data_IF_303035678640
#
_entry.id   IF_303035678640
#
_cell.length_a   1.000
_cell.length_b   1.000
_cell.length_c   1.000
_cell.angle_alpha   90.00
_cell.angle_beta   90.00
_cell.angle_gamma   90.00
#
_symmetry.space_group_name_H-M   'P 1'
#
loop_
_entity.id
_entity.type
_entity.pdbx_description
1 polymer ?
#
# COMPACT_ATOMS: atom_id res chain seq x y z
N UNK A 1 -5.79 -31.67 13.05
CA UNK A 1 -5.07 -30.64 12.36
C UNK A 1 -5.52 -30.37 10.57
N UNK A 2 -4.99 -29.36 10.39
CA UNK A 2 -5.56 -28.93 9.18
C UNK A 2 -4.24 -28.66 8.39
N UNK A 3 -3.72 -29.25 6.95
CA UNK A 3 -2.84 -28.98 6.19
C UNK A 3 -3.48 -28.34 4.55
N UNK A 4 -3.29 -26.73 4.66
CA UNK A 4 -3.80 -26.01 3.55
C UNK A 4 -2.88 -26.08 2.96
N UNK A 5 -2.69 -26.43 1.20
CA UNK A 5 -1.72 -26.99 0.27
C UNK A 5 -1.84 -25.76 -1.03
N UNK A 6 -1.50 -25.01 -1.57
CA UNK A 6 -1.56 -24.87 -3.19
C UNK A 6 -1.46 -25.72 -3.89
N UNK A 7 -2.76 -25.89 -4.53
CA UNK A 7 -2.54 -27.23 -5.42
C UNK A 7 -3.58 -26.65 -7.05
N UNK A 8 -3.52 -27.80 -7.84
CA UNK A 8 -4.33 -27.71 -9.06
C UNK A 8 -5.11 -28.84 -9.40
N UNK A 9 -6.38 -28.60 -9.62
CA UNK A 9 -7.38 -29.83 -9.94
C UNK A 9 -7.79 -29.69 -11.19
N UNK A 10 -7.84 -30.54 -11.88
CA UNK A 10 -8.17 -30.59 -13.59
C UNK A 10 -9.17 -29.45 -13.87
N UNK A 11 -10.45 -30.10 -13.37
CA UNK A 11 -11.63 -29.09 -14.14
C UNK A 11 -12.07 -27.95 -12.92
N UNK A 12 -10.90 -27.67 -11.48
CA UNK A 12 -11.39 -26.42 -10.99
C UNK A 12 -10.32 -25.11 -11.36
N UNK A 13 -9.18 -26.06 -11.75
CA UNK A 13 -7.58 -24.63 -11.82
C UNK A 13 -7.25 -24.89 -10.67
N UNK A 14 -6.74 -23.57 -10.13
CA UNK A 14 -6.24 -23.46 -8.94
C UNK A 14 -6.66 -23.48 -7.52
N UNK A 15 -6.52 -24.04 -6.52
CA UNK A 15 -7.05 -24.61 -5.69
C UNK A 15 -6.41 -24.66 -4.36
N UNK A 16 -7.06 -24.29 -3.11
CA UNK A 16 -6.47 -24.62 -1.70
C UNK A 16 -7.09 -25.83 -1.28
N UNK A 17 -6.25 -26.92 -1.97
CA UNK A 17 -6.15 -28.54 -1.01
C UNK A 17 -6.60 -28.31 0.24
N UNK A 18 -7.34 -29.32 0.90
CA UNK A 18 -6.89 -29.10 2.60
C UNK A 18 -7.15 -30.91 2.93
N UNK A 19 -6.00 -31.05 3.38
CA UNK A 19 -5.53 -32.59 4.31
C UNK A 19 -6.21 -32.34 5.67
N UNK A 20 -6.86 -33.61 6.19
CA UNK A 20 -6.70 -33.67 8.07
C UNK A 20 -5.92 -34.70 8.36
N UNK A 21 -6.20 -34.60 9.56
CA UNK A 21 -5.15 -34.90 10.54
C UNK A 21 -5.48 -35.39 12.15
N UNK A 22 -5.38 -36.59 12.75
CA UNK A 22 -5.63 -36.73 14.10
C UNK A 22 -4.19 -36.58 14.85
N UNK A 23 -2.64 -37.27 14.11
CA UNK A 23 -1.77 -37.51 14.63
C UNK A 23 -0.58 -36.50 14.07
N UNK A 24 -0.94 -35.88 13.11
CA UNK A 24 0.09 -35.52 12.03
C UNK A 24 1.30 -36.01 11.52
N UNK A 25 0.81 -37.66 11.71
CA UNK A 25 1.47 -38.82 10.81
C UNK A 25 0.78 -39.32 9.15
N UNK A 26 -0.46 -39.67 10.08
CA UNK A 26 -1.61 -39.64 8.65
C UNK A 26 -2.53 -38.63 8.09
N UNK A 27 -2.63 -38.53 6.98
CA UNK A 27 -3.44 -37.78 6.35
C UNK A 27 -4.63 -37.86 5.04
N UNK A 28 -5.95 -37.18 5.41
CA UNK A 28 -6.77 -37.39 4.28
C UNK A 28 -6.80 -36.46 3.92
N UNK A 29 -6.96 -36.49 2.18
CA UNK A 29 -7.53 -35.75 1.62
C UNK A 29 -8.84 -35.17 1.90
N UNK A 30 -9.19 -34.36 1.99
CA UNK A 30 -10.98 -33.48 2.01
C UNK A 30 -11.35 -32.61 0.53
N UNK A 31 -12.24 -32.67 0.43
CA UNK A 31 -12.45 -31.74 -0.75
C UNK A 31 -11.64 -30.23 -0.74
N UNK A 32 -11.15 -29.68 -1.87
CA UNK A 32 -10.48 -28.35 -1.44
C UNK A 32 -11.52 -26.79 -0.74
N UNK A 33 -10.85 -26.89 0.44
CA UNK A 33 -11.49 -25.78 1.42
C UNK A 33 -11.62 -24.43 0.00
N UNK A 34 -11.43 -24.19 -1.03
CA UNK A 34 -11.91 -22.99 -1.60
C UNK A 34 -11.00 -23.16 -3.23
N UNK A 35 -11.86 -22.99 -4.14
CA UNK A 35 -11.82 -23.32 -5.58
C UNK A 35 -12.85 -22.42 -6.37
N UNK A 36 -11.93 -20.85 -6.47
CA UNK A 36 -12.33 -19.80 -7.16
C UNK A 36 -12.92 -20.29 -8.70
N UNK A 37 -12.45 -20.87 -9.54
CA UNK A 37 -12.33 -21.76 -10.59
C UNK A 37 -11.77 -20.63 -11.79
N UNK A 38 -11.17 -19.76 -11.71
CA UNK A 38 -10.67 -18.74 -12.15
C UNK A 38 -8.98 -18.68 -12.61
N UNK A 39 -8.25 -19.03 -11.66
CA UNK A 39 -7.01 -18.86 -11.46
C UNK A 39 -6.09 -20.42 -11.53
N UNK A 40 -4.89 -20.23 -12.24
CA UNK A 40 -3.72 -21.46 -12.19
C UNK A 40 -3.28 -22.01 -11.04
N UNK A 41 -3.16 -21.11 -9.78
CA UNK A 41 -2.70 -21.47 -8.49
C UNK A 41 -2.95 -20.29 -8.01
N UNK A 42 -3.19 -21.10 -6.30
CA UNK A 42 -3.17 -19.63 -5.27
C UNK A 42 -2.04 -20.33 -4.11
N UNK A 43 -1.07 -19.72 -4.16
CA UNK A 43 -0.08 -20.01 -3.97
C UNK A 43 -0.07 -19.02 -2.00
N UNK A 44 0.67 -20.43 -1.25
CA UNK A 44 0.72 -19.13 0.20
C UNK A 44 -0.58 -18.96 1.11
N UNK A 45 -1.29 -20.41 1.37
CA UNK A 45 -2.47 -20.11 1.85
C UNK A 45 -2.32 -19.92 3.15
N UNK A 46 -3.07 -19.12 3.93
CA UNK A 46 -2.96 -18.86 5.10
C UNK A 46 -4.76 -18.47 6.15
N UNK A 47 -5.13 -19.55 6.57
CA UNK A 47 -6.72 -19.13 7.23
C UNK A 47 -6.30 -18.70 8.24
N UNK A 48 -6.76 -18.25 9.04
CA UNK A 48 -7.21 -17.98 10.78
C UNK A 48 -8.62 -16.87 10.56
N UNK A 49 -8.68 -17.29 12.17
CA UNK A 49 -10.22 -16.61 12.61
C UNK A 49 -9.56 -15.04 13.61
N UNK A 50 -10.65 -13.96 12.90
CA UNK A 50 -10.44 -12.69 13.47
C UNK A 50 -11.78 -12.18 13.72
N UNK A 51 -12.28 -11.53 14.93
CA UNK A 51 -13.44 -11.60 15.37
C UNK A 51 -14.30 -13.06 14.96
N UNK A 52 -15.55 -12.32 14.85
CA UNK A 52 -16.29 -13.75 14.13
C UNK A 52 -16.18 -14.39 12.77
N UNK A 53 -15.47 -13.75 11.80
CA UNK A 53 -15.41 -14.13 10.51
C UNK A 53 -13.78 -15.07 10.40
N UNK A 54 -13.96 -15.61 9.53
CA UNK A 54 -13.01 -16.62 8.66
C UNK A 54 -12.04 -16.17 7.70
N UNK A 55 -11.09 -15.99 7.79
CA UNK A 55 -9.54 -15.35 6.77
C UNK A 55 -9.21 -16.26 5.79
N UNK A 56 -9.32 -16.55 4.73
CA UNK A 56 -8.26 -16.91 4.08
C UNK A 56 -7.41 -16.12 3.04
N UNK A 57 -5.85 -15.82 3.36
CA UNK A 57 -4.87 -15.20 2.09
C UNK A 57 -4.52 -16.21 1.35
N UNK A 58 -4.60 -15.81 0.42
CA UNK A 58 -3.48 -16.51 -0.80
C UNK A 58 -3.08 -15.69 -1.77
N UNK A 59 -2.26 -15.87 -2.60
CA UNK A 59 -1.09 -15.03 -3.50
C UNK A 59 -1.26 -15.89 -4.89
N UNK A 60 -1.57 -15.09 -5.98
CA UNK A 60 -1.35 -15.26 -7.35
C UNK A 60 -0.88 -14.20 -8.29
N UNK A 61 -0.37 -14.28 -9.29
CA UNK A 61 -0.33 -13.13 -10.76
C UNK A 61 0.31 -11.91 -9.79
N UNK A 62 1.47 -12.31 -8.58
CA UNK A 62 2.40 -10.94 -7.76
C UNK A 62 1.64 -10.15 -7.25
N UNK A 63 -0.19 -10.85 -7.04
CA UNK A 63 -0.98 -9.96 -5.85
C UNK A 63 -1.31 -10.70 -4.74
N UNK A 64 -1.33 -10.36 -3.33
CA UNK A 64 -1.76 -10.99 -2.51
C UNK A 64 -3.31 -10.46 -2.42
N UNK A 65 -4.46 -12.09 -2.22
CA UNK A 65 -5.88 -11.84 -2.18
C UNK A 65 -5.88 -11.97 -0.56
N UNK A 66 -7.12 -12.05 -0.15
CA UNK A 66 -8.07 -12.67 0.98
C UNK A 66 -9.47 -13.27 0.27
N UNK A 67 -9.96 -14.20 0.88
CA UNK A 67 -11.19 -14.34 0.81
C UNK A 67 -11.75 -14.43 2.87
N UNK A 68 -12.80 -14.08 2.93
CA UNK A 68 -13.73 -14.22 4.08
C UNK A 68 -15.07 -15.21 4.08
N UNK A 69 -15.72 -15.94 5.14
CA UNK A 69 -16.07 -17.05 5.35
C UNK A 69 -17.13 -16.55 6.43
N UNK A 70 -18.03 -17.07 7.17
CA UNK A 70 -18.89 -17.20 8.49
C UNK A 70 -18.46 -18.58 9.05
N UNK A 71 -18.02 -19.49 8.65
CA UNK A 71 -17.69 -20.68 8.80
C UNK A 71 -15.78 -20.94 8.33
N UNK A 72 -15.38 -21.80 9.40
CA UNK A 72 -13.74 -22.33 8.65
C UNK A 72 -14.13 -23.01 7.47
N UNK A 73 -14.73 -23.91 7.33
CA UNK A 73 -15.29 -24.60 6.05
C UNK A 73 -15.66 -23.85 4.51
N UNK A 74 -15.93 -22.85 5.07
CA UNK A 74 -16.65 -21.85 3.76
C UNK A 74 -18.16 -21.85 3.80
N UNK A 75 -18.82 -21.55 3.02
CA UNK A 75 -18.33 -20.74 2.07
C UNK A 75 -17.56 -19.45 1.72
N UNK A 76 -16.17 -19.55 1.27
CA UNK A 76 -15.33 -18.17 1.28
C UNK A 76 -16.19 -17.93 -0.16
N UNK A 77 -15.70 -15.95 0.05
CA UNK A 77 -16.18 -15.09 -1.00
C UNK A 77 -14.84 -14.22 -0.77
N UNK A 78 -14.62 -13.67 -1.95
CA UNK A 78 -14.26 -12.34 -2.23
C UNK A 78 -14.61 -11.01 -1.78
N UNK A 79 -14.56 -10.44 -1.00
CA UNK A 79 -14.73 -9.06 -1.31
C UNK A 79 -14.36 -7.79 -2.47
N UNK A 80 -15.24 -7.15 -2.52
CA UNK A 80 -14.80 -5.80 -3.68
C UNK A 80 -13.64 -6.04 -3.47
N UNK A 81 -12.96 -5.04 -2.35
CA UNK A 81 -11.83 -5.23 -2.52
C UNK A 81 -11.03 -5.91 -1.56
N UNK A 82 -10.58 -7.04 -2.25
CA UNK A 82 -9.84 -7.63 -1.55
C UNK A 82 -8.10 -7.83 -1.25
N UNK A 83 -7.79 -6.85 -1.98
CA UNK A 83 -6.47 -6.59 -2.41
C UNK A 83 -5.74 -5.46 -1.58
N UNK A 84 -4.91 -5.71 -0.18
CA UNK A 84 -4.90 -4.64 0.77
C UNK A 84 -3.60 -3.75 0.90
N UNK A 85 -2.81 -4.21 -0.35
CA UNK A 85 -1.49 -2.94 -0.80
C UNK A 85 -1.41 -3.29 -2.47
N UNK A 86 -0.57 -2.98 -3.16
CA UNK A 86 -0.41 -2.80 -4.05
C UNK A 86 -0.11 -4.20 -5.44
N UNK A 87 -0.73 -4.01 -6.24
CA UNK A 87 -0.22 -5.38 -7.32
C UNK A 87 1.53 -5.18 -7.95
N UNK A 88 1.55 -6.19 -8.41
CA UNK A 88 3.47 -6.43 -9.20
C UNK A 88 4.22 -6.38 -8.60
N UNK A 89 4.13 -7.45 -7.14
CA UNK A 89 5.45 -7.64 -6.46
C UNK A 89 5.70 -6.97 -5.65
N UNK A 90 4.89 -5.37 -5.27
CA UNK A 90 5.02 -4.56 -4.34
C UNK A 90 4.65 -5.13 -2.93
N UNK A 91 4.19 -6.12 -2.57
CA UNK A 91 3.91 -7.01 -1.85
C UNK A 91 2.88 -8.69 -1.98
N UNK A 92 3.62 -9.43 -1.94
CA UNK A 92 3.74 -10.93 -2.16
C UNK A 92 3.71 -11.89 -1.20
N UNK A 93 3.24 -13.12 -2.13
CA UNK A 93 3.20 -14.48 -0.77
C UNK A 93 3.37 -14.13 0.93
N UNK A 94 2.08 -13.08 1.45
CA UNK A 94 1.96 -12.73 2.23
C UNK A 94 1.34 -14.15 3.38
N UNK A 95 1.49 -14.39 4.65
CA UNK A 95 1.13 -14.75 5.82
C UNK A 95 0.95 -14.01 6.71
N UNK A 96 0.02 -14.49 7.91
CA UNK A 96 -0.36 -13.89 9.06
C UNK A 96 0.45 -14.30 10.28
N UNK A 97 0.93 -13.31 11.20
CA UNK A 97 0.81 -14.24 12.71
C UNK A 97 0.37 -13.06 13.91
N UNK A 98 -0.24 -13.50 14.78
CA UNK A 98 -0.46 -13.14 15.89
C UNK A 98 0.45 -12.87 16.78
N UNK A 99 0.45 -11.38 17.47
CA UNK A 99 1.51 -10.86 18.63
C UNK A 99 0.76 -9.88 19.40
N UNK A 100 0.38 -10.37 21.03
CA UNK A 100 -0.18 -9.55 21.76
C UNK A 100 -1.19 -8.95 21.44
N UNK A 101 -1.90 -9.87 20.56
CA UNK A 101 -3.74 -9.12 20.62
C UNK A 101 -3.66 -8.84 19.08
N UNK A 102 -3.05 -8.50 18.48
CA UNK A 102 -2.84 -8.17 16.99
C UNK A 102 -2.23 -8.88 16.08
N UNK A 103 -2.65 -9.18 15.08
CA UNK A 103 -2.32 -9.71 14.06
C UNK A 103 -1.51 -8.82 12.82
N UNK A 104 -0.88 -9.42 12.03
CA UNK A 104 0.32 -8.66 11.43
C UNK A 104 -0.12 -9.86 9.88
N UNK A 105 0.33 -8.82 9.17
CA UNK A 105 0.29 -9.27 7.52
C UNK A 105 1.67 -9.40 7.13
N UNK A 106 2.28 -10.20 6.80
CA UNK A 106 4.10 -10.08 6.78
C UNK A 106 4.41 -11.14 5.18
N UNK A 107 4.45 -10.17 4.43
CA UNK A 107 4.41 -10.36 3.06
C UNK A 107 6.39 -9.96 2.78
N UNK A 108 6.69 -9.83 1.30
CA UNK A 108 7.78 -9.39 0.76
C UNK A 108 7.60 -8.43 0.09
N UNK A 109 8.36 -7.52 -0.31
CA UNK A 109 8.73 -6.14 -1.57
C UNK A 109 9.80 -7.04 -2.61
N UNK A 110 9.43 -6.57 -4.00
CA UNK A 110 10.53 -7.51 -4.66
C UNK A 110 11.67 -5.89 -4.58
N UNK A 111 12.76 -6.67 -5.60
CA UNK A 111 13.61 -5.26 -6.16
C UNK A 111 13.77 -4.93 -7.32
N UNK A 112 13.80 -3.68 -7.56
CA UNK A 112 13.55 -2.76 -8.52
C UNK A 112 14.72 -4.19 -10.01
N UNK A 113 14.41 -3.82 -10.91
CA UNK A 113 15.70 -4.23 -11.77
C UNK A 113 16.75 -3.32 -11.84
N UNK A 114 17.67 -3.86 -11.87
CA UNK A 114 18.95 -2.35 -12.81
C UNK A 114 18.97 -1.42 -11.81
N UNK A 115 18.14 -1.55 -10.45
CA UNK A 115 17.95 -0.48 -9.23
C UNK A 115 17.19 1.08 -10.05
N UNK A 116 16.40 0.48 -10.83
CA UNK A 116 15.39 1.82 -11.61
C UNK A 116 14.26 2.04 -11.47
N UNK A 117 13.42 3.09 -10.38
CA UNK A 117 12.26 3.45 -10.53
C UNK A 117 11.20 2.46 -11.32
N UNK A 118 11.46 3.25 -12.80
CA UNK A 118 10.62 2.23 -13.75
C UNK A 118 11.05 1.09 -14.33
N UNK A 119 11.59 0.23 -13.43
CA UNK A 119 12.29 -1.08 -13.44
C UNK A 119 11.01 -1.77 -13.18
N UNK A 120 10.53 -3.45 -14.09
CA UNK A 120 10.08 -4.06 -13.26
C UNK A 120 10.55 -4.81 -11.97
N UNK A 121 9.86 -5.46 -11.46
CA UNK A 121 10.08 -6.25 -9.95
C UNK A 121 10.67 -7.38 -10.15
N UNK A 122 11.75 -8.13 -9.59
CA UNK A 122 12.58 -8.90 -9.37
C UNK A 122 12.00 -10.09 -8.66
N UNK A 123 12.29 -11.09 -8.39
CA UNK A 123 11.79 -12.03 -7.89
C UNK A 123 12.34 -12.17 -6.35
N UNK A 124 11.58 -12.50 -5.04
CA UNK A 124 11.90 -11.95 -3.29
C UNK A 124 12.68 -10.29 -3.19
N UNK A 125 12.89 -10.18 -2.02
CA UNK A 125 13.50 -9.11 -1.75
C UNK A 125 13.25 -8.72 -0.22
N UNK A 126 12.83 -7.82 0.42
CA UNK A 126 12.77 -7.39 2.21
C UNK A 126 11.25 -7.66 2.86
N UNK A 127 11.49 -8.19 3.39
CA UNK A 127 10.36 -8.62 4.57
C UNK A 127 9.63 -7.07 4.63
N UNK A 128 8.18 -7.03 4.24
CA UNK A 128 7.17 -6.05 4.72
C UNK A 128 6.43 -6.66 5.58
N UNK A 129 5.97 -5.83 6.42
CA UNK A 129 4.89 -5.88 7.64
C UNK A 129 4.04 -4.91 8.02
N UNK A 130 2.32 -5.53 7.55
CA UNK A 130 1.59 -4.64 8.30
C UNK A 130 0.69 -4.90 9.45
N UNK A 131 0.01 -3.96 9.95
CA UNK A 131 -1.02 -4.52 11.15
C UNK A 131 -2.47 -4.70 10.50
N UNK A 132 -2.85 -6.14 10.54
CA UNK A 132 -4.52 -5.63 10.07
C UNK A 132 -4.94 -5.29 11.11
N UNK A 133 -6.73 -4.54 10.50
CA UNK A 133 -7.40 -4.21 10.92
C UNK A 133 -8.59 -4.67 10.17
N UNK A 134 -9.68 -5.41 11.20
CA UNK A 134 -11.02 -5.76 10.95
C UNK A 134 -11.75 -4.73 11.33
N UNK A 135 -12.48 -4.24 10.11
CA UNK A 135 -13.78 -3.17 9.83
C UNK A 135 -14.89 -3.63 10.51
N UNK A 136 -16.43 -2.58 10.54
CA UNK A 136 -17.31 -3.42 11.09
C UNK A 136 -18.17 -3.93 10.24
N UNK A 137 -18.04 -4.13 8.75
CA UNK A 137 -18.42 -5.14 8.16
C UNK A 137 -18.03 -6.45 8.02
N UNK A 138 -16.85 -6.19 8.66
CA UNK A 138 -15.80 -7.91 8.55
C UNK A 138 -14.97 -7.80 7.58
N UNK A 139 -14.68 -6.76 6.71
CA UNK A 139 -13.55 -6.48 5.69
C UNK A 139 -11.93 -6.60 6.39
N UNK A 140 -11.29 -6.39 5.49
CA UNK A 140 -10.12 -6.50 6.32
C UNK A 140 -9.57 -4.94 5.71
N UNK A 141 -8.55 -4.35 6.65
CA UNK A 141 -7.55 -3.18 6.15
C UNK A 141 -6.39 -2.94 6.93
N UNK A 142 -5.48 -2.38 6.20
CA UNK A 142 -4.38 -2.47 6.89
C UNK A 142 -3.74 -1.04 7.26
N UNK A 143 -2.93 -1.46 8.09
CA UNK A 143 -2.36 0.35 8.86
C UNK A 143 -1.03 -0.10 9.15
N UNK A 144 0.11 0.91 9.15
CA UNK A 144 1.22 0.94 10.07
C UNK A 144 1.56 0.22 11.35
N UNK A 145 2.29 -0.74 11.05
CA UNK A 145 2.88 -1.20 12.88
C UNK A 145 2.73 -0.63 13.91
N UNK A 146 1.96 -0.88 15.08
CA UNK A 146 2.23 0.69 16.02
C UNK A 146 3.10 1.11 16.66
N UNK A 147 4.39 0.09 16.90
CA UNK A 147 5.34 0.18 17.12
C UNK A 147 5.95 0.84 16.89
N UNK A 148 6.21 1.22 15.18
CA UNK A 148 6.83 2.19 14.68
C UNK A 148 6.66 3.96 14.75
N UNK A 149 5.35 4.39 15.37
CA UNK A 149 5.47 5.48 16.06
C UNK A 149 6.11 5.67 17.18
N UNK A 150 6.59 4.36 17.82
CA UNK A 150 8.09 4.66 19.31
C UNK A 150 9.18 4.83 18.47
N UNK A 151 9.77 4.23 17.64
CA UNK A 151 11.15 4.08 17.06
C UNK A 151 10.93 5.66 16.27
N UNK A 152 9.70 6.20 15.62
CA UNK A 152 9.57 7.78 15.04
C UNK A 152 9.20 8.45 15.49
N UNK A 153 10.24 8.56 16.90
CA UNK A 153 9.79 9.71 18.12
C UNK A 153 10.44 11.25 17.92
N UNK A 154 10.95 11.17 17.10
CA UNK A 154 11.21 12.80 17.05
C UNK A 154 10.42 13.73 15.82
N UNK A 155 9.75 14.38 17.07
CA UNK A 155 8.13 14.83 15.21
C UNK A 155 9.34 16.44 14.77
N UNK A 156 9.60 16.97 13.98
CA UNK A 156 9.48 18.27 13.52
C UNK A 156 8.54 18.54 12.34
N UNK A 157 8.17 19.99 12.46
CA UNK A 157 7.33 20.53 11.25
C UNK A 157 8.47 20.99 10.09
N UNK A 158 8.03 20.20 9.06
CA UNK A 158 8.40 20.52 7.50
C UNK A 158 9.02 22.47 7.11
N UNK A 159 9.76 22.62 6.73
CA UNK A 159 10.06 23.83 6.31
C UNK A 159 9.92 24.16 4.61
N UNK A 160 8.92 24.13 4.30
CA UNK A 160 8.96 24.76 3.06
C UNK A 160 10.38 24.90 1.50
N UNK A 161 10.49 24.54 1.45
CA UNK A 161 12.19 24.70 0.27
C UNK A 161 12.02 25.73 -0.77
N UNK A 162 10.70 25.47 -1.61
CA UNK A 162 10.09 25.61 -2.69
C UNK A 162 8.95 25.44 -3.34
N UNK A 163 8.50 26.34 -4.22
CA UNK A 163 6.69 25.83 -4.55
C UNK A 163 7.07 26.12 -6.13
N UNK A 164 6.08 25.22 -6.75
CA UNK A 164 5.59 25.19 -8.27
C UNK A 164 4.12 25.73 -8.39
N UNK A 165 3.73 26.47 -8.85
CA UNK A 165 2.39 26.18 -9.72
C UNK A 165 1.76 27.03 -8.51
N UNK A 166 0.29 27.46 -8.16
CA UNK A 166 -0.30 28.34 -7.43
C UNK A 166 -0.37 27.27 -6.08
N UNK A 167 -0.02 28.35 -5.06
CA UNK A 167 0.72 27.23 -3.95
C UNK A 167 -0.62 28.96 -2.41
N UNK A 168 -0.90 28.43 -1.81
CA UNK A 168 -0.82 28.91 -0.78
C UNK A 168 -0.95 28.80 0.96
N UNK A 169 0.04 28.89 1.65
CA UNK A 169 -0.20 28.99 2.71
C UNK A 169 -1.66 29.20 3.70
N UNK A 170 -1.84 28.27 4.16
CA UNK A 170 -3.26 28.18 5.51
C UNK A 170 -2.58 27.87 6.33
N UNK A 171 -3.65 28.02 7.78
CA UNK A 171 -3.15 27.64 9.20
C UNK A 171 -2.47 26.92 9.57
N UNK A 172 -2.79 25.91 9.29
CA UNK A 172 -2.40 24.22 8.97
C UNK A 172 -1.33 23.41 8.08
N UNK A 173 -1.26 24.37 7.18
CA UNK A 173 -0.34 23.28 5.60
C UNK A 173 -0.89 24.47 4.72
N UNK A 174 -1.22 23.64 3.73
CA UNK A 174 -1.11 24.46 2.24
C UNK A 174 -2.30 24.36 1.62
N UNK A 175 -2.89 25.25 0.75
CA UNK A 175 -3.34 24.70 -0.70
C UNK A 175 -2.76 24.87 -1.56
N UNK A 176 -3.32 23.79 -2.82
CA UNK A 176 -2.13 23.39 -3.84
C UNK A 176 -3.20 23.51 -4.93
N UNK A 177 -3.57 24.66 -5.55
CA UNK A 177 -4.31 25.30 -6.90
C UNK A 177 -4.11 24.77 -8.20
N UNK A 178 -4.50 23.62 -8.71
CA UNK A 178 -3.95 22.96 -10.00
C UNK A 178 -5.12 22.98 -11.23
N UNK A 179 -5.01 23.70 -11.81
CA UNK A 179 -5.99 23.69 -13.08
C UNK A 179 -5.78 22.77 -13.97
N UNK A 180 -6.59 22.69 -15.02
CA UNK A 180 -6.55 21.63 -16.21
C UNK A 180 -5.33 21.81 -16.53
N UNK A 181 -4.59 20.63 -16.92
CA UNK A 181 -2.92 20.28 -17.07
C UNK A 181 -2.05 21.74 -16.43
N UNK A 182 -2.26 21.88 -15.16
CA UNK A 182 -1.58 22.33 -14.39
C UNK A 182 -1.22 21.60 -13.48
N UNK A 183 -0.08 21.62 -12.76
CA UNK A 183 0.71 21.70 -11.43
C UNK A 183 0.55 22.58 -10.31
N UNK A 184 0.57 22.28 -9.12
CA UNK A 184 0.76 22.88 -7.85
C UNK A 184 1.60 21.66 -6.90
N UNK A 185 2.61 21.87 -6.21
CA UNK A 185 3.78 21.48 -5.36
C UNK A 185 4.35 22.18 -4.62
N UNK A 186 4.42 21.46 -3.19
CA UNK A 186 5.34 21.96 -2.15
C UNK A 186 6.71 21.07 -2.21
N UNK A 187 7.63 21.69 -2.38
CA UNK A 187 8.82 21.31 -1.91
C UNK A 187 9.71 21.30 -0.64
N UNK A 188 9.88 20.26 0.16
CA UNK A 188 10.42 20.25 1.38
C UNK A 188 11.91 20.12 1.37
N UNK A 189 12.14 19.81 0.09
CA UNK A 189 13.56 19.48 -0.04
C UNK A 189 14.19 18.47 0.37
N UNK A 190 15.71 17.72 0.35
CA UNK A 190 16.31 16.74 0.65
C UNK A 190 15.79 16.12 2.33
N UNK A 191 15.96 14.98 2.38
CA UNK A 191 15.33 14.48 3.27
C UNK A 191 16.10 13.33 3.87
N UNK A 192 16.13 12.65 5.47
CA UNK A 192 16.92 11.51 5.72
C UNK A 192 16.07 10.41 4.83
N UNK A 193 17.04 9.16 4.65
CA UNK A 193 16.48 7.78 4.20
C UNK A 193 15.55 7.28 5.00
N UNK A 194 15.83 7.49 6.48
CA UNK A 194 14.41 7.10 7.69
C UNK A 194 13.91 7.98 7.67
N UNK A 195 12.56 8.24 7.35
CA UNK A 195 11.31 9.20 8.02
C UNK A 195 10.02 8.49 7.97
N UNK A 196 8.96 8.89 9.20
CA UNK A 196 7.35 8.77 8.59
C UNK A 196 7.18 9.90 8.96
N UNK A 197 6.33 10.43 7.73
CA UNK A 197 5.23 11.77 7.23
C UNK A 197 4.30 11.32 7.37
N UNK A 198 3.52 12.14 8.27
CA UNK A 198 1.87 12.15 8.24
C UNK A 198 1.21 13.29 8.14
N UNK A 199 0.57 13.36 7.15
CA UNK A 199 -0.64 14.83 6.94
C UNK A 199 -1.71 14.18 6.63
N UNK A 200 -2.89 15.03 6.96
CA UNK A 200 -4.42 15.18 6.48
C UNK A 200 -4.47 15.88 5.25
N UNK A 201 -5.03 14.70 4.22
CA UNK A 201 -5.56 15.84 2.47
C UNK A 201 -6.89 15.58 2.38
N UNK A 202 -7.55 16.80 1.98
CA UNK A 202 -8.37 16.52 0.93
C UNK A 202 -8.81 17.35 -0.24
N UNK A 203 -9.28 16.80 -1.31
CA UNK A 203 -9.17 17.46 -2.63
C UNK A 203 -11.28 17.59 -3.23
N UNK A 204 -10.69 18.37 -3.86
CA UNK A 204 -12.27 18.92 -5.05
C UNK A 204 -12.16 18.04 -6.08
N UNK A 205 -13.05 16.98 -6.22
CA UNK A 205 -13.58 16.04 -7.26
C UNK A 205 -12.35 15.12 -7.66
N UNK A 206 -12.53 14.96 -8.50
CA UNK A 206 -11.51 14.31 -10.00
C UNK A 206 -9.77 15.17 -9.90
N UNK A 207 -8.87 14.45 -9.75
CA UNK A 207 -7.81 14.85 -9.78
C UNK A 207 -6.41 13.95 -9.51
N UNK A 208 -5.08 14.45 -8.89
CA UNK A 208 -4.39 13.75 -8.57
C UNK A 208 -3.66 14.71 -7.26
N UNK A 209 -3.59 13.81 -6.01
CA UNK A 209 -2.69 14.60 -5.03
C UNK A 209 -1.47 13.24 -4.83
N UNK A 210 -0.78 13.57 -3.88
CA UNK A 210 0.65 12.47 -3.97
C UNK A 210 1.91 13.14 -3.41
N UNK A 211 2.94 12.33 -3.36
CA UNK A 211 3.85 11.98 -2.95
C UNK A 211 4.91 12.07 -4.04
N UNK A 212 6.13 13.11 -4.33
CA UNK A 212 6.81 13.15 -5.07
C UNK A 212 8.26 13.32 -4.83
N UNK A 213 9.46 12.05 -5.21
CA UNK A 213 10.78 12.12 -4.67
C UNK A 213 11.55 12.23 -6.16
N UNK A 214 12.42 13.02 -6.07
CA UNK A 214 13.35 13.22 -7.05
C UNK A 214 14.86 13.82 -6.29
N UNK A 215 15.53 14.26 -7.49
CA UNK A 215 17.07 15.20 -7.32
C UNK A 215 16.70 16.55 -8.28
N UNK A 216 17.35 17.37 -6.87
CA UNK A 216 16.96 18.77 -7.36
C UNK A 216 15.93 19.56 -7.65
N UNK A 217 15.94 20.71 -8.89
CA UNK A 217 14.92 21.47 -9.45
C UNK A 217 14.27 20.71 -9.94
N UNK A 218 14.50 19.93 -11.06
CA UNK A 218 14.27 19.43 -12.01
C UNK A 218 12.44 18.44 -11.73
N UNK A 219 11.62 18.93 -11.54
CA UNK A 219 10.49 18.48 -10.87
C UNK A 219 9.83 17.34 -11.94
N UNK A 220 9.92 17.36 -13.08
CA UNK A 220 9.51 16.90 -14.46
C UNK A 220 9.98 15.56 -14.33
N UNK A 221 11.29 15.10 -13.62
CA UNK A 221 11.89 14.08 -13.52
C UNK A 221 11.68 13.41 -12.20
N UNK A 222 10.70 13.56 -11.59
CA UNK A 222 9.73 13.05 -9.86
C UNK A 222 9.30 12.16 -10.13
N UNK A 223 9.22 10.78 -9.09
CA UNK A 223 8.59 9.80 -9.52
C UNK A 223 7.57 9.77 -8.09
N UNK A 224 6.30 9.50 -7.97
CA UNK A 224 5.79 9.31 -6.99
C UNK A 224 4.47 8.03 -6.50
N UNK A 225 3.79 8.12 -5.39
CA UNK A 225 2.63 8.12 -4.79
C UNK A 225 1.86 8.73 -4.50
N UNK A 226 0.75 8.46 -5.71
CA UNK A 226 -0.66 9.06 -6.21
C UNK A 226 -1.85 8.54 -5.98
N UNK A 227 -2.65 9.71 -5.04
CA UNK A 227 -4.45 9.24 -5.09
C UNK A 227 -4.63 10.05 -5.79
N UNK A 228 -5.16 8.84 -6.75
CA UNK A 228 -6.09 9.18 -8.16
C UNK A 228 -7.62 9.33 -7.90
N UNK A 229 -8.27 9.99 -7.84
CA UNK A 229 -9.44 10.24 -7.37
C UNK A 229 -10.74 10.34 -8.67
N UNK A 230 -9.46 9.87 -10.06
CA UNK A 230 -10.63 10.13 -11.49
C UNK A 230 -10.73 8.66 -11.52
N UNK A 231 -9.44 7.42 -11.25
CA UNK A 231 -9.59 6.50 -11.50
C UNK A 231 -10.20 5.30 -10.66
N UNK A 232 -10.10 6.36 -9.08
CA UNK A 232 -10.61 5.21 -7.65
C UNK A 232 -9.62 4.59 -7.73
N UNK A 233 -8.01 5.02 -7.52
CA UNK A 233 -7.03 4.06 -7.07
C UNK A 233 -5.89 4.84 -6.14
N UNK A 234 -4.82 3.89 -5.75
CA UNK A 234 -3.39 4.67 -5.19
C UNK A 234 -2.61 3.87 -5.84
N UNK A 235 -2.00 5.11 -6.59
CA UNK A 235 -1.16 4.26 -7.68
C UNK A 235 0.27 4.48 -7.67
N UNK A 236 1.53 4.15 -8.27
CA UNK A 236 2.53 4.23 -8.39
C UNK A 236 2.95 4.94 -9.69
N UNK A 237 3.64 5.95 -9.96
CA UNK A 237 3.73 6.70 -11.19
C UNK A 237 5.74 7.12 -11.39
N UNK A 238 5.74 6.92 -12.38
CA UNK A 238 7.33 7.24 -12.88
C UNK A 238 7.91 8.71 -13.33
N UNK A 239 6.56 9.54 -13.25
CA UNK A 239 6.85 10.94 -14.26
C UNK A 239 5.62 11.77 -13.41
N UNK A 240 5.41 12.12 -12.37
CA UNK A 240 4.23 12.89 -11.46
C UNK A 240 3.95 14.14 -12.04
N UNK A 241 5.02 14.87 -12.69
CA UNK A 241 4.28 16.09 -13.57
C UNK A 241 3.76 16.73 -14.81
N UNK A 242 4.66 15.47 -16.54
CA UNK A 242 4.33 15.79 -17.19
C UNK A 242 3.05 14.77 -18.01
N UNK A 243 2.90 13.53 -17.58
CA UNK A 243 2.66 12.63 -18.33
C UNK A 243 1.08 11.52 -17.45
N UNK A 244 1.20 12.21 -16.32
CA UNK A 244 0.12 11.34 -15.57
C UNK A 244 -1.48 10.82 -16.26
N UNK A 245 -1.50 11.49 -17.11
CA UNK A 245 -2.88 11.36 -18.10
C UNK A 245 -2.44 9.73 -19.26
N UNK A 246 -1.79 9.92 -19.25
CA UNK A 246 -1.31 9.05 -20.74
C UNK A 246 -0.18 7.81 -20.62
N UNK A 247 0.06 7.26 -19.58
CA UNK A 247 0.91 6.48 -18.60
C UNK A 247 0.15 5.41 -18.01
N UNK A 248 0.01 4.04 -17.74
CA UNK A 248 -0.63 3.24 -17.18
C UNK A 248 0.46 2.97 -16.05
N UNK A 249 -0.33 2.56 -14.62
CA UNK A 249 0.12 2.90 -13.89
C UNK A 249 1.15 1.21 -13.89
N UNK A 250 2.32 1.67 -12.71
CA UNK A 250 3.35 0.28 -13.39
C UNK A 250 3.02 -0.46 -11.89
N UNK A 251 2.08 -0.23 -10.60
CA UNK A 251 1.41 -0.36 -9.71
C UNK A 251 0.52 0.39 -9.20
N UNK A 252 -0.74 -0.53 -8.86
CA UNK A 252 -1.81 0.08 -8.16
C UNK A 252 -2.67 -1.01 -7.58
N UNK A 253 -3.55 -0.10 -6.50
CA UNK A 253 -4.54 -1.03 -5.57
C UNK A 253 -5.76 0.01 -6.15
N UNK A 254 -7.06 -0.49 -5.88
CA UNK A 254 -8.12 0.35 -5.65
C UNK A 254 -8.83 1.01 -4.27
N UNK A 255 -9.35 2.18 -4.36
CA UNK A 255 -9.11 2.93 -3.37
C UNK A 255 -10.18 4.14 -3.59
N UNK A 256 -11.37 3.78 -3.42
CA UNK A 256 -12.81 4.92 -3.60
C UNK A 256 -12.65 5.98 -2.45
N UNK A 257 -12.49 7.38 -3.70
CA UNK A 257 -12.36 8.90 -3.28
C UNK A 257 -13.46 9.67 -3.21
N UNK A 258 -14.06 10.12 -1.96
CA UNK A 258 -15.19 10.74 -1.51
C UNK A 258 -14.95 12.65 -1.84
N UNK A 259 -15.37 13.27 -2.61
CA UNK A 259 -14.90 15.00 -3.02
C UNK A 259 -14.66 15.83 -1.52
N UNK A 260 -13.99 16.26 -0.92
CA UNK A 260 -13.65 16.77 0.24
C UNK A 260 -13.83 16.51 1.56
N UNK A 261 -13.70 15.09 1.47
CA UNK A 261 -13.52 14.19 2.42
C UNK A 261 -12.07 14.18 2.78
N UNK A 262 -11.87 14.87 3.90
CA UNK A 262 -9.91 14.77 4.77
C UNK A 262 -9.94 12.88 4.79
N UNK A 263 -8.36 12.84 4.55
CA UNK A 263 -7.99 11.43 4.39
C UNK A 263 -6.83 11.49 5.66
N UNK A 264 -6.85 10.44 5.77
CA UNK A 264 -5.45 10.63 6.68
C UNK A 264 -4.59 9.58 6.53
N UNK A 265 -3.20 10.63 5.76
CA UNK A 265 -2.41 9.78 5.46
C UNK A 265 -0.86 9.85 5.81
N UNK A 266 0.30 8.33 5.90
CA UNK A 266 0.95 8.27 6.16
C UNK A 266 1.88 7.42 5.31
N UNK A 267 3.31 8.36 5.31
CA UNK A 267 4.26 8.01 4.62
C UNK A 267 5.25 7.19 5.13
N UNK A 268 5.45 5.57 5.33
CA UNK A 268 7.12 5.49 6.28
C UNK A 268 7.68 5.06 5.10
N UNK A 269 9.03 5.82 5.26
CA UNK A 269 10.22 5.37 4.53
C UNK A 269 11.26 5.11 5.15
N UNK A 270 12.10 4.29 4.55
CA UNK A 270 13.16 3.31 5.23
C UNK A 270 14.22 3.02 3.85
N UNK A 271 15.17 3.83 3.47
CA UNK A 271 16.06 3.87 2.62
C UNK A 271 14.89 3.79 0.97
N UNK A 272 15.50 2.77 0.19
CA UNK A 272 14.42 2.72 -0.81
C UNK A 272 13.00 2.38 -1.02
N UNK A 273 12.43 1.90 0.63
CA UNK A 273 11.24 1.04 0.71
C UNK A 273 10.32 2.23 1.08
N UNK A 274 9.15 2.19 0.71
CA UNK A 274 8.22 4.03 1.39
C UNK A 274 6.79 2.80 1.11
N UNK A 275 5.95 3.22 1.88
CA UNK A 275 4.80 2.76 2.38
C UNK A 275 4.11 3.61 2.64
N UNK A 276 2.63 3.91 1.63
CA UNK A 276 1.79 4.83 1.71
C UNK A 276 0.80 4.26 2.51
N UNK A 277 0.34 4.78 3.63
CA UNK A 277 -1.32 4.20 4.30
C UNK A 277 -1.69 5.58 4.07
N UNK A 278 -3.85 5.01 3.78
CA UNK A 278 -4.62 5.85 3.96
C UNK A 278 -5.46 5.29 4.70
N UNK A 279 -5.75 6.16 6.45
CA UNK A 279 -6.94 5.94 6.38
C UNK A 279 -7.26 4.25 7.06
N UNK A 280 -5.87 3.86 7.98
CA UNK A 280 -5.59 2.50 8.16
C UNK A 280 -6.84 1.43 7.45
N UNK A 281 -6.89 1.68 6.00
CA UNK A 281 -7.95 0.81 5.57
C UNK A 281 -7.01 0.40 4.04
N UNK A 282 -6.12 0.92 3.66
CA UNK A 282 -4.96 0.49 2.47
C UNK A 282 -3.60 0.57 2.62
N UNK A 283 -2.94 0.45 1.93
CA UNK A 283 -1.31 0.15 1.72
C UNK A 283 -0.73 0.69 0.08
N UNK A 284 -0.14 1.28 -0.25
CA UNK A 284 0.84 1.16 -1.46
C UNK A 284 1.95 1.00 -1.33
N UNK A 285 2.43 -0.36 -1.20
CA UNK A 285 4.09 -0.35 -0.77
C UNK A 285 4.77 0.05 -2.02
N UNK A 286 6.48 0.27 -2.50
CA UNK A 286 7.02 0.34 -3.36
C UNK A 286 8.16 0.73 -2.92
N UNK A 287 9.02 0.29 -4.10
CA UNK A 287 10.70 0.59 -4.00
C UNK A 287 10.81 1.34 -4.94
N UNK A 288 10.96 2.69 -3.96
CA UNK A 288 12.02 4.35 -5.30
C UNK A 288 13.34 4.82 -4.80
N UNK A 289 13.91 4.17 -5.43
CA UNK A 289 15.49 4.79 -5.39
C UNK A 289 15.67 6.03 -5.20
N UNK A 290 14.61 7.13 -5.79
CA UNK A 290 14.70 8.29 -5.48
C UNK A 290 14.17 8.46 -4.33
N UNK A 291 13.84 7.99 -3.38
CA UNK A 291 13.18 7.86 -1.57
C UNK A 291 14.44 8.10 -0.89
N UNK A 292 15.75 7.45 -1.47
CA UNK A 292 17.06 7.64 -0.20
C UNK A 292 17.41 8.72 0.31
N UNK A 293 18.37 8.76 1.18
CA UNK A 293 19.13 10.34 1.85
C UNK A 293 19.31 11.12 1.17
N UNK A 294 19.14 12.56 0.70
CA UNK A 294 19.14 13.76 0.36
C UNK A 294 18.24 13.84 -0.84
N UNK A 295 17.59 12.81 -0.89
CA UNK A 295 16.14 12.99 -2.65
C UNK A 295 15.26 14.19 -1.76
N UNK A 296 14.97 14.80 -3.04
CA UNK A 296 14.31 15.58 -2.67
C UNK A 296 12.73 15.21 -2.29
N UNK A 297 11.68 15.92 -1.16
CA UNK A 297 10.38 15.43 -0.92
C UNK A 297 9.78 15.99 -1.77
N UNK A 298 8.42 16.02 -2.21
CA UNK A 298 7.38 16.60 -2.51
C UNK A 298 6.15 16.78 -2.21
N UNK A 299 4.98 17.35 -2.11
CA UNK A 299 3.83 17.02 -1.70
C UNK A 299 3.23 17.92 -3.18
N UNK A 300 2.28 16.89 -3.96
CA UNK A 300 1.46 17.52 -5.28
C UNK A 300 0.29 18.04 -5.56
N UNK A 301 -0.50 18.51 -6.25
CA UNK A 301 -1.82 18.25 -6.65
C UNK A 301 -1.74 18.50 -8.23
N UNK A 302 -2.02 18.28 -9.02
CA UNK A 302 -2.34 17.95 -10.29
C UNK A 302 -4.32 18.06 -10.96
N UNK A 303 -4.42 18.81 -11.48
CA UNK A 303 -6.26 19.01 -12.15
C UNK A 303 -7.35 18.85 -11.29
N UNK A 304 -6.60 19.46 -9.91
CA UNK A 304 -7.37 19.74 -8.62
C UNK A 304 -7.16 20.89 -7.74
N UNK A 305 -8.05 21.16 -6.88
CA UNK A 305 -7.11 22.14 -5.48
C UNK A 305 -7.38 21.14 -4.76
N UNK A 306 -6.30 20.87 -3.96
CA UNK A 306 -6.13 20.03 -2.26
C UNK A 306 -5.83 20.84 -1.57
N UNK A 307 -6.07 20.59 0.03
CA UNK A 307 -5.82 21.22 0.95
C UNK A 307 -4.63 20.19 2.27
N UNK A 308 -3.38 19.93 2.29
CA UNK A 308 -2.69 19.42 3.28
C UNK A 308 -2.37 19.67 4.37
N UNK A 309 -3.04 19.52 5.27
CA UNK A 309 -2.79 19.98 6.63
C UNK A 309 -2.06 18.97 7.64
N UNK A 310 -1.82 19.48 8.75
CA UNK A 310 -1.01 18.96 10.40
C UNK A 310 0.23 18.16 9.31
N UNK A 311 1.28 18.87 8.68
CA UNK A 311 2.48 17.64 8.09
C UNK A 311 3.47 17.78 8.96
N UNK A 312 3.65 16.34 9.59
CA UNK A 312 4.79 16.54 10.54
C UNK A 312 5.65 15.53 9.57
N UNK A 313 6.93 15.45 10.32
CA UNK A 313 7.85 14.51 9.57
C UNK A 313 8.63 13.92 11.06
N UNK A 314 8.54 12.98 11.31
CA UNK A 314 8.66 12.21 12.60
C UNK A 314 10.38 11.17 12.04
N UNK A 315 11.31 11.38 12.73
CA UNK A 315 12.81 10.87 12.51
C UNK A 315 12.67 9.89 14.07
N UNK A 316 13.54 8.59 13.47
CA UNK A 316 14.15 7.66 14.21
C UNK A 316 14.92 8.21 15.29
N UNK A 317 14.66 8.11 16.84
CA UNK A 317 15.22 8.65 18.22
C UNK A 317 16.82 8.29 17.52
N UNK A 318 17.66 9.60 17.73
CA UNK A 318 19.15 9.53 17.89
C UNK A 318 19.53 8.42 19.35
N UNK A 319 20.27 7.51 18.69
CA UNK A 319 20.62 6.85 19.99
C UNK A 319 21.85 7.09 20.26
#
# INVERSE_FOLDING_TARGET
YWLLIAAREENLGGVIARYTSTDLSSWTLCDPLYAPEKQYMLECPDLFKMGEKYYLFYSWDCVTYYAMADSIYGPFYEPENNVLDGTGFCFYAAKTAQLNGKRYLCGWIGRRSKKKDTGTYDWAGNLLIHELVQKEDGTLGVKMVSGLSEYFAQKEIPKKRAVLGEVKEIADGYQLCAKKDEVALVDFGGRKASLLLECDISFAGEGYVGFAFGEGEEYAKYTGLVLDAKNNCLHYEGCVLSRMAYIEPLIQTAFSFEAGKEYHVRLVMENEIVVLYIDDTKALSNRIQKSVDGAHLAIFANNTTAEIKNIIFNFPMQN
#
